data_IF_780849409760
#
_entry.id   IF_780849409760
#
_cell.length_a   1.000
_cell.length_b   1.000
_cell.length_c   1.000
_cell.angle_alpha   90.00
_cell.angle_beta   90.00
_cell.angle_gamma   90.00
#
_symmetry.space_group_name_H-M   'P 1'
#
loop_
_entity.id
_entity.type
_entity.pdbx_description
1 polymer ?
#
# COMPACT_ATOMS: atom_id res chain seq x y z
N UNK A 1 16.52 11.82 27.63
CA UNK A 1 17.59 12.18 26.83
C UNK A 1 17.11 11.74 25.33
N UNK A 2 18.43 12.03 24.46
CA UNK A 2 17.80 12.19 22.59
C UNK A 2 17.78 10.19 21.99
N UNK A 3 18.48 9.70 23.20
CA UNK A 3 18.23 7.66 23.25
C UNK A 3 17.22 7.46 23.92
N UNK A 4 17.00 6.66 23.12
CA UNK A 4 15.30 6.03 24.51
C UNK A 4 16.06 4.32 23.96
N UNK A 5 16.13 4.16 25.57
CA UNK A 5 16.55 2.08 25.27
C UNK A 5 14.95 1.36 25.00
N UNK A 6 14.01 2.27 24.26
CA UNK A 6 12.61 1.23 24.14
C UNK A 6 13.07 -0.05 23.26
N UNK A 7 12.47 -1.13 23.59
CA UNK A 7 12.38 -2.84 23.12
C UNK A 7 11.38 -3.33 23.30
N UNK A 8 10.44 -2.95 21.96
CA UNK A 8 9.34 -3.59 21.65
C UNK A 8 9.42 -5.13 21.24
N UNK A 9 9.49 -6.43 22.26
CA UNK A 9 9.49 -7.30 21.30
C UNK A 9 8.20 -8.85 21.53
N UNK A 10 8.11 -9.54 20.52
CA UNK A 10 6.95 -10.38 20.91
C UNK A 10 5.68 -10.11 20.96
N UNK A 11 5.36 -9.39 20.96
CA UNK A 11 3.73 -8.46 21.04
C UNK A 11 3.12 -8.54 19.94
N UNK A 12 1.67 -8.97 20.35
CA UNK A 12 0.31 -9.41 19.58
C UNK A 12 -0.30 -8.09 19.73
N UNK A 13 -0.70 -7.19 18.57
CA UNK A 13 -1.48 -6.04 18.61
C UNK A 13 -2.84 -6.21 17.60
N UNK A 14 -4.35 -6.63 18.37
CA UNK A 14 -4.98 -6.95 17.63
C UNK A 14 -6.58 -6.12 17.82
N UNK A 15 -6.97 -5.70 16.74
CA UNK A 15 -8.20 -5.15 16.91
C UNK A 15 -7.92 -3.72 17.61
N UNK A 16 -6.87 -3.05 18.01
CA UNK A 16 -6.60 -2.07 18.36
C UNK A 16 -7.28 -0.60 17.86
N UNK A 17 -8.15 0.35 18.28
CA UNK A 17 -8.56 1.30 17.19
C UNK A 17 -8.09 2.36 16.33
N UNK A 18 -6.57 2.53 17.04
CA UNK A 18 -5.96 3.08 15.77
C UNK A 18 -5.07 2.57 15.32
N UNK A 19 -3.77 2.23 16.77
CA UNK A 19 -2.96 1.94 15.86
C UNK A 19 -2.44 0.17 16.75
N UNK A 20 -1.51 -0.78 15.93
CA UNK A 20 -0.72 -1.49 16.91
C UNK A 20 0.08 -0.94 17.34
N UNK A 21 1.25 -0.70 17.19
CA UNK A 21 2.24 0.13 17.59
C UNK A 21 2.36 1.10 17.32
N UNK A 22 2.54 2.54 17.73
CA UNK A 22 3.11 3.73 17.20
C UNK A 22 4.36 4.83 17.82
N UNK A 23 4.70 5.25 17.15
CA UNK A 23 6.08 5.74 17.80
C UNK A 23 6.02 7.44 17.88
N UNK A 24 5.32 8.31 18.60
CA UNK A 24 4.79 9.81 18.13
C UNK A 24 5.16 10.72 18.98
N UNK A 25 6.10 11.52 18.37
CA UNK A 25 6.91 12.89 18.77
C UNK A 25 5.96 13.64 19.27
N UNK A 26 6.18 14.02 20.49
CA UNK A 26 5.22 14.81 21.34
C UNK A 26 5.22 16.03 21.46
N UNK A 27 6.23 16.66 20.99
CA UNK A 27 6.94 18.08 21.22
C UNK A 27 7.72 18.50 19.29
N UNK A 28 7.06 19.44 18.69
CA UNK A 28 8.01 19.46 17.55
C UNK A 28 9.00 20.43 17.17
N UNK A 29 9.47 20.66 19.04
CA UNK A 29 10.78 21.34 19.15
C UNK A 29 11.67 20.04 20.21
N UNK A 30 11.25 19.28 20.33
CA UNK A 30 12.36 17.88 20.56
C UNK A 30 12.93 17.30 19.65
N UNK A 31 14.06 16.96 20.40
CA UNK A 31 14.88 16.26 19.62
C UNK A 31 14.29 14.93 19.17
N UNK A 32 13.95 14.08 17.80
CA UNK A 32 13.84 12.81 17.29
C UNK A 32 14.38 11.83 18.11
N UNK A 33 13.29 11.00 19.08
CA UNK A 33 14.19 9.92 20.21
C UNK A 33 14.81 9.09 18.98
N UNK A 34 15.70 8.54 19.79
CA UNK A 34 16.59 7.32 19.01
C UNK A 34 16.95 5.89 19.69
N UNK A 35 17.10 4.60 19.12
CA UNK A 35 17.40 3.60 19.87
C UNK A 35 16.33 2.62 19.92
N UNK A 36 15.03 3.05 19.43
CA UNK A 36 13.58 2.19 19.23
C UNK A 36 13.98 0.56 18.83
N UNK A 37 12.97 -0.09 19.12
CA UNK A 37 13.52 -1.18 18.48
C UNK A 37 11.96 -1.98 18.46
N UNK A 38 11.53 -2.42 17.25
CA UNK A 38 10.23 -3.48 17.68
C UNK A 38 10.84 -4.46 16.83
N UNK A 39 10.09 -5.93 17.69
CA UNK A 39 10.89 -7.11 16.64
C UNK A 39 10.03 -7.99 17.40
N UNK A 40 9.89 -8.79 16.23
CA UNK A 40 9.39 -10.25 16.17
C UNK A 40 7.41 -9.93 16.91
N UNK A 41 7.11 -8.78 16.20
CA UNK A 41 5.61 -8.42 16.64
C UNK A 41 4.56 -8.78 15.58
N UNK A 42 3.21 -8.72 15.99
CA UNK A 42 1.97 -9.38 15.40
C UNK A 42 1.20 -8.36 15.47
N UNK A 43 1.05 -7.82 14.35
CA UNK A 43 -0.09 -6.54 14.11
C UNK A 43 -1.41 -6.84 13.63
N UNK A 44 -2.36 -7.03 13.87
CA UNK A 44 -3.89 -7.66 13.24
C UNK A 44 -4.60 -6.53 13.25
N UNK A 45 -6.06 -5.82 12.46
CA UNK A 45 -6.75 -5.75 12.66
C UNK A 45 -6.97 -4.45 13.39
N UNK A 46 -6.17 -3.55 13.25
CA UNK A 46 -5.87 -2.31 13.61
C UNK A 46 -6.15 -1.11 11.83
N UNK A 47 -6.11 0.19 12.57
CA UNK A 47 -6.24 0.84 11.62
C UNK A 47 -4.66 1.23 10.97
N UNK A 48 -3.79 1.16 11.64
CA UNK A 48 -2.32 0.82 11.25
C UNK A 48 -1.80 0.14 12.22
N UNK A 49 -0.45 -1.09 11.43
CA UNK A 49 -0.21 -1.63 11.80
C UNK A 49 0.91 -1.82 13.07
N UNK A 50 1.83 -1.23 12.68
CA UNK A 50 3.16 0.12 12.86
C UNK A 50 3.55 1.05 12.68
N UNK A 51 3.28 2.25 13.36
CA UNK A 51 3.63 3.89 13.12
C UNK A 51 4.22 4.53 13.10
N UNK A 52 5.31 4.90 12.88
CA UNK A 52 6.58 6.08 12.95
C UNK A 52 6.03 7.81 12.58
N UNK A 53 5.65 7.85 14.02
CA UNK A 53 5.03 9.64 13.37
C UNK A 53 5.89 10.49 14.25
N UNK A 54 7.75 10.29 14.32
CA UNK A 54 8.72 11.16 14.56
C UNK A 54 9.55 10.29 15.44
N UNK A 55 10.26 9.29 15.26
CA UNK A 55 11.44 8.89 15.70
C UNK A 55 12.61 8.88 15.04
N UNK A 56 14.26 8.83 15.09
CA UNK A 56 15.02 8.96 14.77
C UNK A 56 15.48 7.49 14.36
N UNK A 57 15.83 6.24 13.26
CA UNK A 57 16.41 5.56 13.99
C UNK A 57 15.80 4.22 13.87
N UNK A 58 14.25 4.60 13.58
CA UNK A 58 13.40 3.06 14.33
C UNK A 58 13.81 1.98 13.43
N UNK A 59 14.13 1.02 14.47
CA UNK A 59 13.95 -0.41 13.77
C UNK A 59 12.98 -1.19 13.88
N UNK A 60 12.33 -1.82 12.56
CA UNK A 60 11.25 -3.22 13.22
C UNK A 60 12.01 -3.62 12.04
N UNK A 61 12.06 -5.24 13.13
CA UNK A 61 12.41 -6.49 12.21
C UNK A 61 11.58 -7.91 12.54
N UNK A 62 11.20 -8.92 11.87
CA UNK A 62 11.03 -9.83 11.90
C UNK A 62 9.39 -9.98 12.15
N UNK A 63 8.38 -8.67 12.03
CA UNK A 63 7.47 -7.96 12.13
C UNK A 63 6.48 -8.69 11.18
N UNK A 64 4.89 -9.56 11.91
CA UNK A 64 4.02 -9.77 10.94
C UNK A 64 2.77 -8.61 11.13
N UNK A 65 2.17 -7.57 9.69
CA UNK A 65 1.36 -6.72 9.63
C UNK A 65 -0.21 -7.05 9.06
N UNK A 66 -0.64 -7.75 9.62
CA UNK A 66 -1.50 -8.52 8.60
C UNK A 66 -3.29 -7.65 9.16
N UNK A 67 -3.90 -7.65 7.51
CA UNK A 67 -5.38 -7.03 8.09
C UNK A 67 -5.68 -5.94 8.45
N UNK A 68 -4.53 -4.63 8.44
CA UNK A 68 -4.79 -3.06 8.99
C UNK A 68 -5.04 -2.96 8.28
N UNK A 69 -6.72 -1.82 8.54
CA UNK A 69 -7.71 -1.16 7.39
C UNK A 69 -6.65 0.07 6.81
N UNK A 70 -6.02 0.54 7.24
CA UNK A 70 -5.07 1.58 6.06
C UNK A 70 -3.57 1.38 6.13
N UNK A 71 -2.88 0.50 6.89
CA UNK A 71 -1.50 0.31 6.13
C UNK A 71 -0.86 -0.65 7.49
N UNK A 72 -0.29 -1.47 7.07
CA UNK A 72 0.58 -2.42 7.38
C UNK A 72 1.55 -1.52 8.44
N UNK A 73 2.50 -0.94 7.79
CA UNK A 73 3.65 -0.21 7.99
C UNK A 73 3.01 1.19 7.79
N UNK A 74 3.46 2.47 8.49
CA UNK A 74 2.71 4.14 8.38
C UNK A 74 3.78 4.71 8.74
N UNK A 75 4.60 5.40 8.01
CA UNK A 75 5.39 7.18 8.64
C UNK A 75 4.34 7.93 7.73
N UNK A 76 4.31 9.12 8.69
CA UNK A 76 3.64 10.07 8.03
C UNK A 76 3.64 11.28 9.15
N UNK A 77 3.04 12.36 8.85
CA UNK A 77 2.51 13.58 9.63
C UNK A 77 1.44 13.22 10.60
N UNK A 78 0.53 12.12 10.92
CA UNK A 78 -0.37 11.73 11.38
C UNK A 78 -0.38 11.92 12.76
N UNK A 79 0.61 12.14 13.68
CA UNK A 79 1.01 12.43 14.95
C UNK A 79 0.97 13.99 15.23
N UNK A 80 0.88 13.70 16.33
CA UNK A 80 0.74 15.36 17.18
C UNK A 80 1.63 16.39 16.39
N UNK A 81 2.52 16.19 16.13
CA UNK A 81 3.28 17.26 16.01
C UNK A 81 3.27 17.42 14.05
N UNK A 82 2.82 16.67 13.59
CA UNK A 82 2.71 16.28 12.57
C UNK A 82 4.33 16.16 12.00
N UNK A 83 4.97 15.59 12.52
CA UNK A 83 6.53 14.71 12.05
C UNK A 83 6.57 13.56 11.57
N UNK A 84 6.54 13.53 10.46
CA UNK A 84 6.75 11.48 9.90
C UNK A 84 8.05 11.37 10.61
N UNK A 85 8.42 9.94 11.16
CA UNK A 85 9.44 9.76 11.61
C UNK A 85 10.96 9.52 10.34
N UNK A 86 12.42 9.77 10.58
CA UNK A 86 13.26 9.04 9.84
C UNK A 86 14.06 8.06 10.34
N UNK A 87 15.11 7.94 9.01
CA UNK A 87 16.28 7.57 9.81
C UNK A 87 15.96 5.66 9.74
N UNK A 88 14.59 5.34 9.61
CA UNK A 88 14.48 4.13 10.02
C UNK A 88 14.78 2.90 9.09
N UNK A 89 14.49 1.76 9.37
CA UNK A 89 15.03 0.43 8.65
C UNK A 89 13.71 -0.83 9.30
N UNK A 90 13.01 -1.02 8.27
CA UNK A 90 11.99 -2.22 8.41
C UNK A 90 12.41 -3.33 7.39
N UNK A 91 13.06 -4.50 8.35
CA UNK A 91 13.03 -5.51 7.86
C UNK A 91 13.14 -7.39 7.81
N UNK A 92 12.44 -7.90 7.18
CA UNK A 92 12.09 -9.39 6.92
C UNK A 92 11.03 -9.17 7.82
N UNK A 93 9.73 -8.29 7.00
CA UNK A 93 8.49 -8.42 7.89
C UNK A 93 7.76 -9.05 6.49
N UNK A 94 7.00 -9.38 7.21
CA UNK A 94 5.45 -9.76 6.46
C UNK A 94 4.13 -8.75 6.26
N UNK A 95 3.86 -8.17 5.27
CA UNK A 95 2.96 -7.33 5.46
C UNK A 95 2.16 -7.96 4.15
N UNK A 96 0.43 -7.97 4.81
CA UNK A 96 0.02 -8.45 3.65
C UNK A 96 -1.70 -8.52 4.42
N UNK A 97 -2.45 -8.54 3.26
CA UNK A 97 -3.97 -8.38 3.14
C UNK A 97 -4.58 -7.30 4.48
N UNK A 98 -3.92 -6.06 4.41
CA UNK A 98 -4.62 -5.27 4.36
C UNK A 98 -5.51 -4.52 3.37
N UNK A 99 -6.76 -4.12 4.02
CA UNK A 99 -7.69 -3.21 2.91
C UNK A 99 -7.11 -2.43 2.25
N UNK A 100 -5.92 -1.44 2.94
CA UNK A 100 -5.75 -0.23 2.26
C UNK A 100 -4.10 -0.60 1.96
N UNK A 101 -2.98 -0.21 2.21
CA UNK A 101 -1.71 -0.54 1.42
C UNK A 101 -1.05 -0.91 2.15
N UNK A 102 0.12 -1.65 1.84
CA UNK A 102 1.43 -2.46 2.81
C UNK A 102 2.25 -1.36 3.52
N UNK A 103 3.11 -0.45 2.35
CA UNK A 103 3.96 0.30 3.33
C UNK A 103 2.91 1.22 3.11
N UNK A 104 2.82 2.45 3.83
CA UNK A 104 2.51 3.68 3.48
C UNK A 104 4.04 4.58 4.32
N UNK A 105 4.47 5.49 3.11
CA UNK A 105 5.75 6.95 3.62
C UNK A 105 5.31 7.67 3.27
N UNK A 106 5.43 9.19 4.25
CA UNK A 106 4.98 10.13 3.52
C UNK A 106 5.27 11.22 4.83
N UNK A 107 5.45 12.29 4.28
CA UNK A 107 6.22 13.50 5.35
C UNK A 107 7.19 13.22 6.24
N UNK A 108 8.18 12.68 5.67
CA UNK A 108 10.08 12.24 6.10
C UNK A 108 10.52 12.81 4.94
N UNK A 109 11.84 13.24 5.51
CA UNK A 109 13.18 14.13 5.03
C UNK A 109 13.45 13.25 4.53
N UNK A 110 13.48 11.80 5.44
CA UNK A 110 14.69 10.59 5.12
C UNK A 110 15.27 10.42 5.76
N UNK A 111 16.45 9.63 5.74
CA UNK A 111 16.53 8.30 4.70
C UNK A 111 15.69 7.54 5.37
N UNK A 112 15.12 6.58 4.61
CA UNK A 112 14.20 5.14 5.04
C UNK A 112 14.80 3.85 4.00
N UNK A 113 14.75 2.80 5.15
CA UNK A 113 14.87 1.40 4.23
C UNK A 113 14.24 0.56 4.52
N UNK A 114 13.92 -0.10 3.58
CA UNK A 114 12.84 -1.09 3.23
C UNK A 114 13.71 -2.32 3.17
N UNK A 115 13.56 -3.45 3.76
CA UNK A 115 14.89 -4.91 3.21
C UNK A 115 14.47 -5.87 3.54
N UNK A 116 14.19 -6.76 2.56
CA UNK A 116 13.85 -8.07 1.99
C UNK A 116 12.75 -8.71 3.15
N UNK A 117 11.63 -7.78 2.92
CA UNK A 117 10.32 -7.52 2.90
C UNK A 117 9.43 -8.34 2.17
N UNK A 118 8.54 -9.63 2.52
CA UNK A 118 7.13 -9.66 2.13
C UNK A 118 5.81 -8.66 1.77
N UNK A 119 5.43 -8.36 0.81
CA UNK A 119 4.54 -7.44 1.21
C UNK A 119 3.46 -7.41 -0.33
N UNK A 120 2.15 -7.48 0.40
CA UNK A 120 1.45 -8.38 -1.03
C UNK A 120 0.03 -8.45 -0.54
N UNK A 121 -1.06 -8.88 -1.16
CA UNK A 121 -2.46 -8.73 -0.94
C UNK A 121 -2.87 -7.77 -0.64
N UNK A 122 -2.55 -6.89 -0.76
CA UNK A 122 -2.75 -5.43 -0.05
C UNK A 122 -3.88 -4.44 -0.70
N UNK A 123 -5.24 -4.19 -0.40
CA UNK A 123 -6.51 -3.22 -1.34
C UNK A 123 -5.67 -2.63 -1.73
N UNK A 124 -4.83 -1.43 -1.64
CA UNK A 124 -3.91 -1.00 -2.52
C UNK A 124 -2.71 -1.22 -3.19
N UNK A 125 -1.85 -0.93 -2.61
CA UNK A 125 -0.52 -0.50 -3.08
C UNK A 125 0.42 -1.70 -2.31
N UNK A 126 1.32 -1.73 -2.61
CA UNK A 126 2.31 -2.56 -1.60
C UNK A 126 3.28 -1.45 -1.20
N UNK A 127 3.83 -0.69 -2.00
CA UNK A 127 4.36 0.56 -1.33
C UNK A 127 3.36 1.81 -2.05
N UNK A 128 3.71 2.79 -1.03
CA UNK A 128 3.08 4.02 -1.44
C UNK A 128 3.89 5.49 -0.82
N UNK A 129 4.52 6.01 -1.67
CA UNK A 129 4.98 7.36 -1.17
C UNK A 129 4.22 8.64 -1.07
N UNK A 130 3.94 9.45 0.00
CA UNK A 130 2.80 10.79 -0.28
C UNK A 130 2.83 10.93 0.85
N UNK A 131 3.02 12.89 0.77
CA UNK A 131 2.75 13.65 1.61
C UNK A 131 1.17 13.87 2.24
N UNK A 132 0.79 13.61 3.19
CA UNK A 132 -0.41 14.94 3.88
C UNK A 132 -0.26 15.63 4.04
N UNK A 133 -1.25 16.47 3.44
CA UNK A 133 -1.42 18.17 3.85
C UNK A 133 -1.19 18.66 5.22
N UNK A 134 -0.21 19.18 5.38
CA UNK A 134 -0.28 19.89 6.89
C UNK A 134 0.89 19.22 7.42
N UNK A 135 2.07 18.25 7.10
CA UNK A 135 3.09 17.47 7.39
C UNK A 135 4.15 18.24 6.39
N UNK A 136 5.66 18.07 6.18
CA UNK A 136 6.35 18.25 5.18
C UNK A 136 6.33 17.76 4.04
N UNK A 137 6.58 18.39 3.65
CA UNK A 137 6.02 18.50 1.75
C UNK A 137 7.60 18.21 0.77
N UNK A 138 8.59 18.47 1.26
CA UNK A 138 10.21 18.27 1.33
C UNK A 138 10.06 17.22 0.47
N UNK A 139 10.64 17.27 -0.67
CA UNK A 139 11.24 15.49 -1.57
C UNK A 139 11.95 14.47 -0.04
N UNK A 140 11.08 13.75 -0.26
CA UNK A 140 12.11 12.76 1.12
C UNK A 140 13.10 12.03 0.20
N UNK A 141 14.42 11.90 0.99
CA UNK A 141 15.95 11.80 0.32
C UNK A 141 16.23 10.29 0.90
N UNK A 142 16.99 9.38 0.01
CA UNK A 142 17.38 8.59 0.24
C UNK A 142 16.41 6.98 0.65
N UNK A 143 15.73 7.56 -0.28
CA UNK A 143 14.90 6.04 0.33
C UNK A 143 14.90 5.00 -0.46
N UNK A 144 15.18 3.54 0.35
CA UNK A 144 15.89 2.25 -0.18
C UNK A 144 14.65 1.11 -0.20
N UNK A 145 14.72 0.80 -1.66
CA UNK A 145 13.77 -0.32 -1.53
C UNK A 145 14.59 -1.52 -1.93
N UNK A 146 15.33 -2.57 -1.43
CA UNK A 146 15.94 -3.58 -1.58
C UNK A 146 15.51 -4.93 -1.26
N UNK A 147 15.62 -5.63 -2.05
CA UNK A 147 15.02 -7.54 -2.10
C UNK A 147 13.92 -7.52 -1.75
N UNK A 148 13.05 -6.72 -1.67
CA UNK A 148 11.71 -7.04 -1.33
C UNK A 148 10.92 -8.03 -2.40
N UNK A 149 9.58 -8.77 -1.72
CA UNK A 149 9.02 -9.57 -2.30
C UNK A 149 7.35 -8.97 -2.79
N UNK A 150 7.24 -8.23 -3.26
CA UNK A 150 6.32 -7.45 -3.44
C UNK A 150 4.87 -7.66 -4.45
N UNK A 151 4.00 -8.02 -4.27
CA UNK A 151 3.19 -8.90 -4.94
C UNK A 151 1.67 -8.93 -4.92
N UNK A 152 0.80 -9.38 -5.66
CA UNK A 152 -0.75 -9.36 -5.44
C UNK A 152 -1.56 -8.17 -5.06
N UNK A 153 -0.72 -7.18 -4.79
CA UNK A 153 -1.34 -6.19 -4.41
C UNK A 153 -2.79 -5.58 -5.51
N UNK A 154 -3.69 -5.04 -4.92
CA UNK A 154 -4.88 -4.93 -5.81
C UNK A 154 -4.78 -3.51 -7.00
N UNK A 155 -3.55 -2.40 -6.44
CA UNK A 155 -3.02 -1.79 -7.41
C UNK A 155 -2.10 -1.41 -7.91
N UNK A 156 -0.67 -0.74 -8.11
CA UNK A 156 0.73 -0.82 -7.73
C UNK A 156 1.42 -1.33 -7.26
N UNK A 157 2.25 -2.40 -7.53
CA UNK A 157 3.45 -2.46 -6.44
C UNK A 157 3.95 -1.59 -5.68
N UNK A 158 4.71 -0.54 -6.50
CA UNK A 158 5.29 1.18 -5.66
C UNK A 158 4.59 2.14 -6.39
N UNK A 159 4.11 2.71 -5.80
CA UNK A 159 3.49 4.29 -5.81
C UNK A 159 4.25 5.09 -5.20
N UNK A 160 4.20 5.90 -6.18
CA UNK A 160 5.38 7.42 -5.81
C UNK A 160 4.11 8.61 -6.46
N UNK A 161 3.50 9.16 -5.14
CA UNK A 161 2.25 10.12 -5.43
C UNK A 161 3.23 11.51 -4.83
N UNK A 162 4.31 11.45 -4.42
CA UNK A 162 5.25 12.38 -3.49
C UNK A 162 6.89 12.40 -3.98
N UNK A 163 7.12 13.36 -3.90
CA UNK A 163 8.49 13.67 -4.21
C UNK A 163 9.60 13.27 -3.73
N UNK A 164 10.76 12.08 -4.48
CA UNK A 164 11.87 11.88 -4.11
C UNK A 164 13.25 12.25 -4.84
N UNK A 165 14.18 12.38 -3.87
CA UNK A 165 15.55 12.36 -4.38
C UNK A 165 16.41 11.44 -3.48
N UNK A 166 17.51 10.93 -4.93
CA UNK A 166 18.25 9.86 -4.82
C UNK A 166 17.61 8.67 -4.12
N UNK A 167 16.54 7.95 -4.48
CA UNK A 167 15.89 6.97 -4.32
C UNK A 167 16.64 5.63 -4.78
N UNK A 168 16.85 3.96 -4.25
CA UNK A 168 17.23 3.20 -5.00
C UNK A 168 16.23 1.91 -4.60
N UNK A 169 15.97 1.29 -5.26
CA UNK A 169 15.32 0.50 -5.55
C UNK A 169 16.04 -0.88 -6.03
N UNK A 170 16.54 -1.60 -5.74
CA UNK A 170 16.95 -2.70 -6.08
C UNK A 170 17.03 -4.17 -5.80
N UNK A 171 17.53 -4.94 -6.45
CA UNK A 171 17.08 -6.34 -6.27
C UNK A 171 15.55 -6.96 -5.84
N UNK A 172 14.58 -5.98 -6.18
CA UNK A 172 13.08 -6.65 -5.77
C UNK A 172 12.58 -7.52 -6.86
N UNK A 173 11.50 -8.27 -6.45
CA UNK A 173 10.78 -9.33 -7.08
C UNK A 173 9.45 -8.21 -6.74
N UNK A 174 8.96 -8.11 -8.29
CA UNK A 174 7.85 -7.27 -8.52
C UNK A 174 6.83 -7.86 -9.18
N UNK A 175 5.54 -8.73 -8.90
CA UNK A 175 4.81 -9.39 -9.66
C UNK A 175 3.07 -9.34 -9.50
N UNK A 176 2.74 -9.58 -10.55
CA UNK A 176 1.06 -10.16 -10.55
C UNK A 176 0.37 -8.58 -9.48
N UNK A 177 0.76 -7.79 -9.50
CA UNK A 177 0.13 -6.56 -8.82
C UNK A 177 -1.07 -6.17 -9.94
N UNK A 178 -1.99 -5.49 -9.53
CA UNK A 178 -2.97 -5.10 -10.42
C UNK A 178 -4.22 -5.71 -10.12
N UNK A 179 -4.47 -6.25 -9.28
CA UNK A 179 -5.71 -7.88 -8.93
C UNK A 179 -6.73 -6.90 -8.69
N UNK A 180 -6.67 -5.37 -8.60
CA UNK A 180 -8.39 -4.99 -8.87
C UNK A 180 -8.31 -4.96 -10.23
N UNK A 181 -9.16 -5.85 -11.00
CA UNK A 181 -9.12 -5.47 -12.74
C UNK A 181 -9.92 -6.12 -12.58
N UNK A 182 -11.18 -6.20 -11.98
CA UNK A 182 -12.84 -6.37 -12.44
C UNK A 182 -13.38 -4.66 -12.95
N UNK A 183 -14.25 -5.21 -13.80
CA UNK A 183 -15.03 -3.83 -14.15
C UNK A 183 -15.83 -2.81 -13.24
N UNK A 184 -16.28 -2.02 -13.16
CA UNK A 184 -17.72 -1.68 -12.68
C UNK A 184 -18.57 -2.43 -12.36
N UNK A 185 -19.55 -2.45 -11.83
CA UNK A 185 -20.34 -3.41 -11.54
C UNK A 185 -21.69 -2.84 -10.65
N UNK A 186 -23.01 -3.28 -10.39
CA UNK A 186 -24.19 -2.69 -9.93
C UNK A 186 -24.88 -4.06 -9.90
N UNK A 187 -25.39 -4.29 -8.95
CA UNK A 187 -26.47 -5.72 -8.59
C UNK A 187 -27.71 -5.26 -7.61
N UNK A 188 -28.60 -5.85 -7.10
CA UNK A 188 -29.76 -5.82 -6.53
C UNK A 188 -31.11 -6.72 -6.80
N UNK A 189 -32.18 -7.04 -5.96
CA UNK A 189 -33.21 -7.67 -5.87
C UNK A 189 -32.44 -8.90 -5.41
N UNK A 190 -33.88 -9.69 -5.79
CA UNK A 190 -33.65 -11.33 -5.62
C UNK A 190 -32.34 -12.07 -5.78
N UNK A 191 -31.35 -12.80 -5.27
CA UNK A 191 -30.89 -13.18 -4.92
C UNK A 191 -29.21 -12.68 -4.02
N UNK A 192 -29.78 -11.10 -4.13
CA UNK A 192 -28.50 -10.12 -3.35
C UNK A 192 -28.80 -10.15 -2.06
N UNK A 193 -27.49 -10.76 -1.15
CA UNK A 193 -28.01 -11.03 0.25
C UNK A 193 -26.48 -10.50 0.82
N UNK A 194 -26.66 -8.75 2.15
CA UNK A 194 -25.89 -9.13 2.85
C UNK A 194 -25.50 -9.64 4.58
N UNK A 195 -24.55 -10.07 4.27
CA UNK A 195 -24.41 -10.50 5.70
C UNK A 195 -23.28 -9.46 6.38
N UNK A 196 -22.98 -9.87 7.89
CA UNK A 196 -21.93 -8.59 8.57
C UNK A 196 -20.70 -8.63 8.00
N UNK A 197 -19.86 -9.20 7.22
CA UNK A 197 -18.82 -8.61 6.96
C UNK A 197 -18.49 -9.44 5.03
N UNK A 198 -20.18 -9.63 4.37
CA UNK A 198 -19.89 -10.22 3.16
C UNK A 198 -21.52 -9.28 2.63
N UNK A 199 -20.95 -9.66 1.00
CA UNK A 199 -22.25 -9.73 0.30
C UNK A 199 -22.35 -10.33 -0.55
N UNK A 200 -23.31 -11.58 -1.28
CA UNK A 200 -23.41 -12.51 -2.13
C UNK A 200 -24.15 -11.81 -3.30
N UNK A 201 -23.69 -11.89 -4.24
CA UNK A 201 -25.02 -12.02 -5.43
C UNK A 201 -25.14 -13.38 -6.41
N UNK A 202 -26.23 -13.93 -6.17
CA UNK A 202 -25.89 -15.16 -6.52
C UNK A 202 -26.17 -15.11 -8.49
N UNK A 203 -26.13 -14.23 -8.70
CA UNK A 203 -25.92 -13.77 -10.40
C UNK A 203 -24.84 -13.07 -10.71
N UNK A 204 -23.74 -12.76 -10.28
CA UNK A 204 -22.60 -12.34 -10.58
C UNK A 204 -21.80 -13.68 -11.00
N UNK A 205 -20.87 -13.08 -12.15
CA UNK A 205 -19.49 -13.90 -12.29
C UNK A 205 -18.25 -13.54 -12.64
N UNK A 206 -18.05 -12.72 -10.92
CA UNK A 206 -16.93 -11.85 -10.81
C UNK A 206 -16.01 -12.60 -11.38
N UNK A 207 -14.80 -11.09 -11.40
CA UNK A 207 -13.09 -12.14 -11.43
C UNK A 207 -12.78 -12.11 -10.30
N UNK A 208 -12.70 -13.18 -9.53
CA UNK A 208 -11.94 -14.07 -8.64
C UNK A 208 -10.58 -12.64 -8.15
N UNK A 209 -10.96 -12.17 -6.77
CA UNK A 209 -9.77 -11.16 -6.38
C UNK A 209 -10.16 -9.72 -6.90
N UNK A 210 -10.88 -9.54 -7.93
CA UNK A 210 -11.09 -8.72 -8.94
C UNK A 210 -11.31 -7.49 -8.49
N UNK A 211 -12.21 -7.31 -7.62
CA UNK A 211 -12.48 -6.39 -6.67
C UNK A 211 -12.21 -5.50 -5.54
N UNK A 212 -11.24 -6.71 -5.62
CA UNK A 212 -10.27 -6.40 -3.89
C UNK A 212 -9.85 -4.46 -3.67
N UNK A 213 -10.20 -4.27 -2.89
CA UNK A 213 -10.24 -2.87 -1.94
C UNK A 213 -10.72 -1.85 -3.06
N UNK A 214 -11.58 -2.18 -3.53
CA UNK A 214 -13.02 -1.36 -4.09
C UNK A 214 -13.83 -1.12 -2.76
N UNK A 215 -14.12 0.27 -2.88
CA UNK A 215 -15.30 0.96 -2.06
C UNK A 215 -16.60 0.12 -2.92
N UNK A 216 -17.43 -0.75 -2.16
CA UNK A 216 -18.98 -1.06 -2.11
C UNK A 216 -19.79 -0.41 -1.77
N UNK A 217 -20.52 0.34 -2.55
CA UNK A 217 -21.61 0.95 -2.22
C UNK A 217 -23.17 0.26 -2.16
N UNK A 218 -23.87 0.13 -1.13
CA UNK A 218 -25.06 -0.21 -0.87
C UNK A 218 -25.76 0.54 -0.67
N UNK A 219 -27.58 0.58 -0.80
CA UNK A 219 -28.40 1.08 -0.66
C UNK A 219 -28.67 2.30 -1.89
N UNK A 220 -29.93 2.99 -1.41
CA UNK A 220 -30.56 4.10 -2.71
C UNK A 220 -29.68 5.40 -2.07
N UNK A 221 -29.41 6.15 -3.29
CA UNK A 221 -28.66 7.64 -2.97
C UNK A 221 -28.84 8.19 -1.63
N UNK A 222 -29.98 8.65 -0.68
CA UNK A 222 -30.14 8.95 0.22
C UNK A 222 -30.09 8.38 1.52
N UNK A 223 -29.74 7.28 1.91
CA UNK A 223 -28.85 6.27 2.71
C UNK A 223 -28.20 5.09 2.07
N UNK A 224 -27.12 5.48 1.35
CA UNK A 224 -25.97 4.56 0.78
C UNK A 224 -25.07 4.36 2.22
N UNK A 225 -24.62 3.00 2.52
CA UNK A 225 -23.68 2.93 3.05
C UNK A 225 -22.38 2.45 2.34
N UNK A 226 -21.43 2.08 2.91
CA UNK A 226 -20.01 1.91 2.29
C UNK A 226 -19.44 0.70 2.81
N UNK A 227 -18.80 -0.22 1.96
CA UNK A 227 -18.20 -1.02 2.89
C UNK A 227 -16.08 -1.24 1.66
N UNK A 228 -15.19 -1.58 2.42
CA UNK A 228 -14.21 -2.10 1.49
C UNK A 228 -13.99 -3.77 1.43
N UNK A 229 -13.57 -4.11 0.38
CA UNK A 229 -13.70 -5.28 -0.39
C UNK A 229 -11.85 -5.67 0.34
N UNK A 230 -12.28 -6.88 0.53
CA UNK A 230 -11.13 -7.66 1.23
C UNK A 230 -10.60 -8.74 0.05
N UNK A 231 -11.50 -9.28 -0.50
CA UNK A 231 -11.31 -10.54 -1.46
C UNK A 231 -12.99 -10.64 -2.51
N UNK A 232 -12.96 -11.55 -3.20
CA UNK A 232 -14.33 -11.82 -3.72
C UNK A 232 -13.89 -13.36 -4.35
N UNK A 233 -14.88 -14.05 -4.40
CA UNK A 233 -15.28 -14.72 -5.44
C UNK A 233 -16.03 -14.88 -7.07
N UNK A 234 -16.79 -15.61 -7.35
CA UNK A 234 -17.65 -15.12 -8.46
C UNK A 234 -18.82 -14.15 -8.11
N UNK A 235 -19.19 -14.97 -6.85
CA UNK A 235 -20.53 -14.29 -6.24
C UNK A 235 -20.61 -13.72 -4.96
N UNK A 236 -19.70 -13.71 -4.27
CA UNK A 236 -19.17 -13.55 -2.60
C UNK A 236 -18.49 -12.33 -3.00
N UNK A 237 -18.56 -11.46 -2.30
CA UNK A 237 -17.21 -10.22 -1.14
C UNK A 237 -17.55 -10.34 -0.14
N UNK A 238 -16.24 -10.79 0.07
CA UNK A 238 -15.78 -10.47 1.69
C UNK A 238 -15.49 -8.97 1.83
N UNK A 239 -15.62 -8.46 2.72
CA UNK A 239 -16.04 -7.04 3.43
C UNK A 239 -14.91 -6.77 4.36
N UNK A 240 -14.10 -5.89 4.71
CA UNK A 240 -13.31 -5.35 5.61
C UNK A 240 -14.35 -4.75 7.16
N UNK A 241 -13.80 -5.02 8.28
CA UNK A 241 -14.59 -4.19 9.57
C UNK A 241 -15.02 -2.78 9.08
N UNK A 242 -16.05 -2.32 9.85
CA UNK A 242 -15.83 -0.94 9.66
C UNK A 242 -15.18 -0.06 10.41
N UNK A 243 -14.57 -1.14 11.78
CA UNK A 243 -13.52 -0.45 11.94
C UNK A 243 -12.62 -1.41 12.89
N UNK A 244 -11.66 -1.30 13.67
CA UNK A 244 -11.32 -2.40 14.35
C UNK A 244 -11.93 -2.99 15.48
N UNK A 245 -11.72 -4.19 15.47
CA UNK A 245 -12.84 -5.17 16.17
C UNK A 245 -14.14 -4.89 16.23
N UNK A 246 -14.54 -4.73 15.19
CA UNK A 246 -15.88 -4.76 14.75
C UNK A 246 -16.34 -6.34 14.23
N UNK A 247 -17.62 -6.66 14.13
CA UNK A 247 -17.88 -8.35 13.78
C UNK A 247 -19.13 -7.65 12.30
N UNK A 248 -18.82 -6.73 11.99
CA UNK A 248 -19.66 -6.11 10.81
C UNK A 248 -19.07 -5.05 9.94
N UNK A 249 -19.25 -4.79 8.52
CA UNK A 249 -18.86 -3.86 7.86
C UNK A 249 -19.74 -2.75 7.75
N UNK A 250 -20.94 -2.87 8.36
CA UNK A 250 -21.77 -1.51 8.16
C UNK A 250 -21.74 -0.68 9.44
N UNK A 251 -21.75 0.44 9.00
CA UNK A 251 -22.31 1.39 10.65
C UNK A 251 -23.30 1.56 10.82
N UNK A 252 -24.42 1.57 10.02
CA UNK A 252 -25.78 1.39 10.78
C UNK A 252 -26.70 0.24 10.42
N UNK A 253 -25.88 -0.68 11.08
CA UNK A 253 -26.47 -1.59 10.38
C UNK A 253 -26.12 -2.47 8.84
N UNK A 254 -26.80 -4.29 9.38
CA UNK A 254 -26.62 -5.07 7.80
C UNK A 254 -27.81 -4.42 7.15
N UNK A 255 -27.38 -4.11 5.65
CA UNK A 255 -28.29 -3.93 5.06
C UNK A 255 -29.55 -4.96 3.84
N UNK A 256 -30.72 -4.43 4.05
CA UNK A 256 -31.73 -5.07 3.78
C UNK A 256 -31.35 -6.65 2.83
N UNK A 257 -32.17 -7.79 2.65
CA UNK A 257 -31.77 -8.35 1.82
C UNK A 257 -32.16 -7.98 0.45
N UNK A 258 -31.93 -8.04 -1.04
CA UNK A 258 -32.33 -7.19 -2.70
C UNK A 258 -31.98 -6.37 -2.11
N UNK A 259 -30.77 -5.28 -1.12
CA UNK A 259 -30.72 -3.96 -1.75
C UNK A 259 -29.45 -3.97 -2.41
N UNK A 260 -29.88 -2.50 -3.32
CA UNK A 260 -29.02 -2.28 -4.57
C UNK A 260 -27.64 -1.85 -4.18
N UNK A 261 -26.78 -2.41 -4.74
CA UNK A 261 -24.96 -2.12 -5.04
C UNK A 261 -24.51 -1.66 -5.92
N UNK A 262 -23.64 -0.60 -5.95
CA UNK A 262 -22.35 -0.61 -6.95
C UNK A 262 -20.81 -0.60 -6.01
N UNK A 263 -20.39 -0.94 -7.60
CA UNK A 263 -18.94 -1.14 -7.41
C UNK A 263 -18.49 -0.11 -8.67
N UNK A 264 -17.02 0.23 -8.48
CA UNK A 264 -16.46 1.44 -9.26
C UNK A 264 -15.48 0.42 -10.36
N UNK A 265 -15.50 0.76 -11.04
CA UNK A 265 -14.40 0.57 -12.33
C UNK A 265 -13.30 0.57 -11.35
N UNK A 266 -11.98 0.03 -12.17
CA UNK A 266 -11.20 -0.50 -11.48
C UNK A 266 -10.24 1.20 -11.91
N UNK A 267 -8.99 1.58 -11.15
CA UNK A 267 -8.31 2.78 -11.87
C UNK A 267 -7.53 2.20 -12.76
N UNK A 268 -6.98 2.64 -13.75
CA UNK A 268 -5.84 2.19 -14.66
C UNK A 268 -4.80 3.62 -14.68
N UNK A 269 -3.64 2.84 -15.48
CA UNK A 269 -2.50 2.07 -15.11
C UNK A 269 -2.83 0.98 -13.71
N UNK A 270 -2.20 0.49 -13.62
CA UNK A 270 -1.90 -0.45 -12.71
C UNK A 270 -0.28 -1.18 -13.16
N UNK A 271 0.72 -0.62 -12.55
CA UNK A 271 1.69 -0.85 -13.18
C UNK A 271 2.98 -1.64 -11.73
N UNK A 272 3.95 -2.23 -11.95
CA UNK A 272 4.74 -3.15 -10.93
C UNK A 272 5.71 -1.72 -10.40
N UNK A 273 5.62 -0.80 -11.01
CA UNK A 273 6.12 0.57 -10.80
C UNK A 273 5.52 1.92 -11.09
N UNK A 274 5.01 2.76 -9.91
CA UNK A 274 4.63 4.13 -10.76
C UNK A 274 5.31 5.25 -9.94
N UNK A 275 5.96 6.07 -11.03
CA UNK A 275 6.13 7.45 -10.48
C UNK A 275 4.88 8.35 -11.20
N UNK A 276 4.08 8.98 -10.66
CA UNK A 276 3.33 10.11 -10.27
C UNK A 276 3.86 11.34 -9.48
N UNK A 277 5.17 11.61 -9.28
CA UNK A 277 5.69 12.93 -8.65
C UNK A 277 6.82 12.58 -9.63
N UNK A 278 7.39 14.11 -8.96
CA UNK A 278 9.22 14.27 -8.91
C UNK A 278 10.10 12.93 -8.43
N UNK A 279 10.72 12.54 -9.27
CA UNK A 279 11.73 11.45 -9.02
C UNK A 279 13.39 12.04 -9.45
N UNK A 280 14.20 12.10 -8.96
CA UNK A 280 15.31 12.57 -9.29
C UNK A 280 16.37 12.07 -8.72
N UNK A 281 17.51 12.02 -9.48
CA UNK A 281 18.62 10.64 -9.61
C UNK A 281 18.72 9.23 -8.81
N UNK A 282 17.01 8.64 -9.76
CA UNK A 282 16.81 7.19 -8.57
C UNK A 282 17.99 6.44 -9.40
N UNK A 283 18.30 5.41 -8.12
CA UNK A 283 18.81 3.81 -8.84
C UNK A 283 18.28 3.12 -8.49
N UNK A 284 17.79 2.49 -10.22
CA UNK A 284 16.65 1.29 -10.36
C UNK A 284 17.40 0.51 -10.98
N UNK A 285 18.00 -1.03 -9.92
CA UNK A 285 18.63 -1.70 -10.81
C UNK A 285 18.14 -3.40 -10.39
N UNK A 286 18.35 -4.01 -10.86
CA UNK A 286 18.98 -6.02 -10.55
C UNK A 286 17.55 -6.09 -10.62
N UNK A 287 15.83 -5.74 -10.83
CA UNK A 287 14.67 -5.93 -10.30
C UNK A 287 14.11 -6.89 -10.99
N UNK A 288 13.21 -7.45 -10.38
CA UNK A 288 12.44 -8.13 -11.31
C UNK A 288 10.96 -7.74 -11.34
N UNK A 289 10.28 -6.99 -12.84
CA UNK A 289 9.47 -6.50 -12.68
C UNK A 289 8.45 -7.04 -13.50
N UNK A 290 7.77 -8.05 -13.34
CA UNK A 290 6.70 -9.09 -14.27
C UNK A 290 5.89 -9.93 -13.91
N UNK A 291 5.13 -9.85 -14.83
CA UNK A 291 3.53 -10.70 -14.20
C UNK A 291 3.70 -11.95 -15.26
N UNK A 292 3.89 -13.11 -14.58
CA UNK A 292 4.10 -14.36 -15.61
C UNK A 292 2.69 -15.17 -15.21
N UNK A 293 1.70 -14.37 -13.99
CA UNK A 293 0.54 -14.83 -13.49
C UNK A 293 -0.89 -15.38 -15.04
N UNK A 294 -1.68 -15.86 -14.63
CA UNK A 294 -2.79 -15.94 -15.53
C UNK A 294 -4.21 -15.74 -14.56
N UNK A 295 -4.93 -15.04 -15.13
CA UNK A 295 -4.89 -13.80 -15.85
C UNK A 295 -3.77 -12.62 -15.44
N UNK A 296 -3.07 -12.08 -16.79
CA UNK A 296 -1.91 -10.94 -16.00
C UNK A 296 -2.53 -9.45 -15.37
N UNK A 297 -2.28 -9.18 -14.33
CA UNK A 297 -3.00 -8.04 -13.66
C UNK A 297 -1.88 -7.11 -13.40
N UNK A 298 -0.69 -6.70 -14.04
CA UNK A 298 0.12 -5.91 -13.90
C UNK A 298 0.13 -5.58 -15.56
N UNK A 299 -0.12 -4.16 -15.85
CA UNK A 299 -0.31 -3.92 -17.40
C UNK A 299 1.16 -3.39 -17.65
N UNK A 300 2.00 -2.53 -16.67
CA UNK A 300 3.63 -2.23 -17.13
C UNK A 300 4.13 -2.62 -16.06
N UNK A 301 5.20 -2.86 -16.41
CA UNK A 301 6.67 -2.63 -15.24
C UNK A 301 6.88 -1.65 -14.76
N UNK A 302 7.22 -0.50 -15.54
CA UNK A 302 7.17 1.05 -15.20
C UNK A 302 6.22 1.72 -15.63
N UNK A 303 5.44 2.78 -15.26
CA UNK A 303 4.78 3.63 -15.59
C UNK A 303 5.31 4.99 -15.19
N UNK A 304 5.39 6.13 -15.81
CA UNK A 304 6.14 7.35 -15.68
C UNK A 304 4.61 8.14 -16.04
N UNK A 305 3.91 8.72 -14.78
CA UNK A 305 2.54 8.92 -15.39
C UNK A 305 2.62 10.75 -15.86
N UNK A 306 1.57 11.31 -16.77
CA UNK A 306 1.71 12.50 -17.58
C UNK A 306 2.26 14.01 -16.26
N UNK A 307 1.90 13.94 -15.20
CA UNK A 307 2.27 14.81 -14.01
C UNK A 307 3.72 14.47 -13.48
N UNK A 308 4.60 13.34 -13.69
CA UNK A 308 5.26 13.02 -13.01
C UNK A 308 6.83 13.64 -13.79
N UNK A 309 7.56 13.94 -13.22
CA UNK A 309 9.21 13.86 -13.62
C UNK A 309 10.06 13.12 -13.00
N UNK A 310 10.42 12.57 -14.29
CA UNK A 310 12.23 11.59 -13.94
C UNK A 310 13.44 12.21 -14.39
N UNK A 311 13.88 12.39 -13.71
CA UNK A 311 15.14 13.05 -13.75
C UNK A 311 16.62 12.42 -13.28
N UNK A 312 17.65 12.28 -14.38
CA UNK A 312 18.57 11.88 -14.38
C UNK A 312 18.73 10.30 -13.80
N UNK A 313 19.65 10.07 -13.06
CA UNK A 313 19.59 8.36 -12.05
C UNK A 313 20.11 7.42 -13.34
N UNK A 314 20.07 6.38 -12.52
CA UNK A 314 20.43 4.95 -13.63
C UNK A 314 19.23 4.02 -13.42
N UNK A 315 18.84 2.95 -14.45
CA UNK A 315 17.90 2.43 -14.35
C UNK A 315 18.82 1.46 -15.89
N UNK A 316 19.00 0.45 -14.55
CA UNK A 316 19.72 -0.79 -15.78
C UNK A 316 19.81 -2.01 -14.85
N UNK A 317 20.04 -3.31 -15.71
CA UNK A 317 20.05 -4.43 -15.51
C UNK A 317 18.48 -5.04 -14.90
N UNK A 318 17.12 -4.54 -15.66
CA UNK A 318 16.26 -5.07 -14.81
C UNK A 318 15.39 -5.92 -15.58
N UNK A 319 14.90 -7.01 -15.28
CA UNK A 319 13.47 -7.86 -16.50
C UNK A 319 12.53 -6.99 -16.27
N UNK A 320 11.91 -6.18 -16.95
CA UNK A 320 10.49 -5.66 -17.51
C UNK A 320 9.83 -6.53 -18.20
N UNK A 321 10.07 -7.87 -18.24
CA UNK A 321 9.18 -8.57 -19.32
C UNK A 321 7.85 -9.18 -18.80
N UNK A 322 6.90 -9.66 -19.98
CA UNK A 322 5.92 -10.49 -19.62
C UNK A 322 4.41 -9.48 -18.60
N UNK A 323 5.01 -8.03 -18.43
CA UNK A 323 3.41 -7.59 -18.49
C UNK A 323 1.83 -7.52 -19.14
N UNK A 324 0.98 -6.84 -18.89
CA UNK A 324 -0.33 -7.82 -19.47
C UNK A 324 0.24 -6.72 -21.14
N UNK A 325 0.58 -5.49 -20.96
CA UNK A 325 0.18 -4.31 -22.21
C UNK A 325 1.95 -4.20 -22.83
N UNK A 326 2.80 -3.82 -22.03
CA UNK A 326 4.11 -3.49 -22.11
C UNK A 326 5.16 -3.29 -20.70
N UNK A 327 6.41 -3.75 -21.16
CA UNK A 327 7.35 -3.20 -20.52
C UNK A 327 7.23 -1.90 -19.41
N UNK A 328 7.27 -1.39 -20.14
CA UNK A 328 6.95 0.44 -19.89
C UNK A 328 6.41 1.28 -20.78
N UNK A 329 5.76 2.15 -19.64
CA UNK A 329 4.72 3.59 -20.66
C UNK A 329 5.09 4.61 -20.17
N UNK A 330 5.68 5.65 -20.58
CA UNK A 330 6.22 6.82 -20.43
C UNK A 330 4.77 7.61 -20.82
N UNK A 331 4.37 8.17 -20.43
CA UNK A 331 3.67 9.68 -20.57
C UNK A 331 4.21 11.12 -20.26
N UNK A 332 4.91 11.17 -20.00
CA UNK A 332 5.82 12.07 -19.57
C UNK A 332 7.26 11.16 -19.83
N UNK A 333 8.31 11.82 -20.82
CA UNK A 333 9.16 11.42 -20.98
C UNK A 333 10.19 11.28 -19.73
N UNK A 334 11.65 10.55 -19.62
CA UNK A 334 12.63 10.56 -18.48
C UNK A 334 13.54 11.69 -19.03
N UNK A 335 14.18 12.20 -18.45
CA UNK A 335 15.34 13.76 -18.90
C UNK A 335 16.61 13.06 -17.99
N UNK A 336 17.60 13.29 -18.92
CA UNK A 336 18.56 12.64 -18.63
C UNK A 336 19.00 11.46 -17.78
N UNK A 337 19.73 10.94 -17.65
CA UNK A 337 20.15 9.33 -16.93
C UNK A 337 20.94 8.84 -17.58
N UNK A 338 20.97 7.57 -17.22
CA UNK A 338 21.22 6.13 -17.72
C UNK A 338 19.88 4.88 -18.14
N UNK A 339 19.45 4.40 -19.04
CA UNK A 339 18.59 3.81 -19.10
C UNK A 339 19.18 2.81 -19.95
N UNK A 340 19.49 1.42 -18.98
CA UNK A 340 20.78 0.51 -20.34
C UNK A 340 19.99 -0.81 -19.65
N UNK A 341 20.32 -1.98 -20.41
CA UNK A 341 20.42 -3.32 -20.09
C UNK A 341 19.13 -3.95 -19.44
N UNK A 342 17.92 -3.15 -20.41
CA UNK A 342 16.55 -4.10 -19.20
C UNK A 342 15.97 -4.43 -20.41
N UNK A 343 15.34 -5.66 -19.76
CA UNK A 343 14.81 -6.79 -20.67
C UNK A 343 13.41 -6.35 -20.93
N UNK A 344 13.25 -6.35 -22.15
CA UNK A 344 11.51 -6.23 -22.44
C UNK A 344 11.02 -4.64 -22.77
#
# INVERSE_FOLDING_TARGET
>A
GPVERLAVTGCTARGNGTNGIFLELQQDDWVPPRGIRITACHTEDNRYGISDWGADGLIVTGCTMLGNHVAGFDVSAQGTTSVGGRGGIVTGCVIDANPGDGIALGNTPGPYGFHGNRVGNNGRYGYWEHNLAGGDQEPATDIVLESNDIHGNALDGIRVDAPLHEPAFFGNRIRGNGRRAAPGTRGGGEGVHCGPLSLTDERADWLPGGHRGKELTVGPEESEVTAVVVDNTATDLTLAPVRPGAGTAWPDGTPGPGTAYRLPDCPAPRAGLTAAAAVTHPYVHGNRVRDDGHPRTQIHAVWIAPEATWTGGRVSGNDFSGNASASTRFDSAPSGGRWRDNAG
#
